data_IF_644310652931
#
_entry.id   IF_644310652931
#
_cell.length_a   1.000
_cell.length_b   1.000
_cell.length_c   1.000
_cell.angle_alpha   90.00
_cell.angle_beta   90.00
_cell.angle_gamma   90.00
#
_symmetry.space_group_name_H-M   'P 1'
#
loop_
_entity.id
_entity.type
_entity.pdbx_description
1 polymer ?
#
# COMPACT_ATOMS: atom_id res chain seq x y z
N UNK A 1 23.81 -14.79 12.87
CA UNK A 1 24.48 -13.53 11.85
C UNK A 1 24.10 -13.36 10.70
N UNK A 2 24.81 -15.40 9.99
CA UNK A 2 23.79 -14.68 8.30
C UNK A 2 22.54 -14.53 8.35
N UNK A 3 21.61 -15.54 8.44
CA UNK A 3 20.28 -15.52 8.56
C UNK A 3 19.92 -13.59 8.61
N UNK A 4 20.42 -13.20 9.67
CA UNK A 4 20.10 -11.71 10.12
C UNK A 4 20.69 -11.05 9.13
N UNK A 5 21.77 -11.23 7.83
CA UNK A 5 22.12 -10.24 7.37
C UNK A 5 21.37 -10.45 6.17
N UNK A 6 20.80 -12.14 5.80
CA UNK A 6 20.18 -11.99 4.32
C UNK A 6 18.57 -11.56 4.83
N UNK A 7 18.35 -11.35 6.07
CA UNK A 7 16.76 -10.89 5.88
C UNK A 7 16.86 -9.18 5.92
N UNK A 8 17.81 -8.59 6.53
CA UNK A 8 17.79 -7.25 6.38
C UNK A 8 18.52 -6.96 4.94
N UNK A 9 19.71 -7.81 3.96
CA UNK A 9 19.24 -7.88 2.87
C UNK A 9 17.98 -7.84 1.58
N UNK A 10 17.08 -8.82 2.45
CA UNK A 10 15.96 -8.79 1.43
C UNK A 10 14.97 -7.43 2.08
N UNK A 11 14.66 -7.59 2.76
CA UNK A 11 13.85 -5.72 3.62
C UNK A 11 14.55 -4.65 2.55
N UNK A 12 16.25 -4.87 2.86
CA UNK A 12 16.64 -3.56 1.82
C UNK A 12 16.13 -2.85 0.58
N UNK A 13 16.24 -4.38 -0.14
CA UNK A 13 15.92 -4.41 -1.53
C UNK A 13 14.21 -4.28 -1.89
N UNK A 14 13.39 -4.78 -0.77
CA UNK A 14 11.94 -4.30 -1.44
C UNK A 14 11.86 -2.90 -0.47
N UNK A 15 12.69 -2.22 -0.02
CA UNK A 15 12.53 -0.80 0.52
C UNK A 15 13.25 0.13 -0.60
N UNK A 16 14.09 -0.14 -1.30
CA UNK A 16 14.79 0.29 -2.37
C UNK A 16 13.45 0.30 -3.47
N UNK A 17 13.41 -0.99 -3.52
CA UNK A 17 12.34 -0.99 -4.72
C UNK A 17 10.94 0.08 -4.49
N UNK A 18 10.64 -0.08 -3.73
CA UNK A 18 9.43 1.45 -2.99
C UNK A 18 9.89 2.54 -3.22
N UNK A 19 10.99 2.81 -2.77
CA UNK A 19 12.07 4.28 -2.88
C UNK A 19 11.69 4.63 -4.38
N UNK A 20 12.47 3.51 -4.97
CA UNK A 20 12.57 3.98 -6.78
C UNK A 20 11.44 4.00 -7.45
N UNK A 21 10.27 3.64 -7.24
CA UNK A 21 9.09 3.85 -7.29
C UNK A 21 8.49 4.77 -7.24
N UNK A 22 8.39 5.17 -5.93
CA UNK A 22 7.84 6.60 -5.66
C UNK A 22 8.61 7.99 -6.21
N UNK A 23 10.11 7.74 -6.70
CA UNK A 23 10.82 8.77 -7.27
C UNK A 23 10.69 8.63 -8.75
N UNK A 24 10.15 7.95 -9.76
CA UNK A 24 9.82 7.56 -10.76
C UNK A 24 8.53 8.01 -11.12
N UNK A 25 7.36 8.19 -10.32
CA UNK A 25 6.71 8.35 -10.67
C UNK A 25 6.30 9.85 -10.68
N UNK A 26 5.62 10.31 -11.88
CA UNK A 26 5.65 11.08 -12.48
C UNK A 26 4.06 11.96 -11.57
N UNK A 27 3.88 13.15 -11.22
CA UNK A 27 2.89 13.18 -10.40
C UNK A 27 2.68 13.21 -9.58
N UNK A 28 3.33 12.39 -8.95
CA UNK A 28 3.09 11.22 -7.35
C UNK A 28 1.58 10.68 -7.20
N UNK A 29 0.79 10.65 -8.46
CA UNK A 29 -0.38 10.11 -8.07
C UNK A 29 -0.14 8.59 -8.15
N UNK A 30 -0.12 7.47 -6.79
CA UNK A 30 -0.03 6.30 -6.88
C UNK A 30 -1.51 5.90 -7.26
N UNK A 31 -1.57 4.52 -7.93
CA UNK A 31 -2.95 4.28 -8.44
C UNK A 31 -3.15 3.40 -6.69
N UNK A 32 -4.09 4.14 -5.74
CA UNK A 32 -4.80 3.98 -4.37
C UNK A 32 -4.95 2.90 -4.30
N UNK A 33 -4.49 2.08 -3.58
CA UNK A 33 -4.67 0.34 -3.27
C UNK A 33 -6.48 0.98 -2.50
N UNK A 34 -6.90 0.06 -2.22
CA UNK A 34 -8.22 0.32 -2.36
C UNK A 34 -8.39 -0.19 -0.68
N UNK A 35 -7.25 -0.94 -0.16
CA UNK A 35 -7.24 -1.25 1.39
C UNK A 35 -8.15 -0.76 2.46
N UNK A 36 -8.31 0.44 2.50
CA UNK A 36 -8.78 1.49 3.25
C UNK A 36 -10.58 1.19 2.53
N UNK A 37 -10.83 0.77 1.94
CA UNK A 37 -12.21 0.32 1.45
C UNK A 37 -12.49 -1.19 1.42
N UNK A 38 -11.65 -1.75 1.66
CA UNK A 38 -11.62 -3.15 1.80
C UNK A 38 -12.55 -3.81 2.89
N UNK A 39 -13.87 -4.46 2.43
CA UNK A 39 -14.61 -4.62 3.58
C UNK A 39 -14.51 -5.61 4.78
N UNK A 40 -13.20 -6.31 4.69
CA UNK A 40 -12.28 -7.38 5.28
C UNK A 40 -11.36 -6.68 6.31
N UNK A 41 -11.41 -5.59 6.12
CA UNK A 41 -10.23 -4.51 6.55
C UNK A 41 -11.02 -3.35 7.42
N UNK A 42 -11.91 -2.90 6.52
CA UNK A 42 -12.54 -1.57 6.84
C UNK A 42 -13.63 -2.11 7.88
N UNK A 43 -13.88 -2.44 8.51
CA UNK A 43 -15.07 -3.18 9.67
C UNK A 43 -15.76 -1.98 10.01
N UNK A 44 -15.65 -0.94 10.25
CA UNK A 44 -16.09 0.61 11.05
C UNK A 44 -16.73 1.24 10.01
N UNK A 45 -16.71 0.66 8.35
CA UNK A 45 -17.65 1.69 7.54
C UNK A 45 -17.07 3.00 6.90
N UNK A 46 -15.72 3.53 7.33
CA UNK A 46 -14.98 4.93 7.31
C UNK A 46 -15.22 5.17 5.55
N UNK A 47 -15.15 6.59 5.66
CA UNK A 47 -14.73 7.08 3.90
C UNK A 47 -13.40 6.69 3.87
N UNK A 48 -12.56 6.09 2.76
CA UNK A 48 -11.36 6.49 2.60
C UNK A 48 -10.44 7.82 2.77
N UNK A 49 -9.67 7.64 3.09
CA UNK A 49 -9.49 9.18 3.31
C UNK A 49 -8.31 9.63 2.24
N UNK A 50 -7.90 9.02 1.15
CA UNK A 50 -7.85 9.38 -0.03
C UNK A 50 -8.88 9.18 -0.95
N UNK A 51 -9.80 9.12 -1.36
CA UNK A 51 -11.07 8.68 -2.23
C UNK A 51 -12.22 8.86 -1.70
N UNK A 52 -12.66 8.94 -0.31
CA UNK A 52 -13.55 9.59 0.13
C UNK A 52 -14.92 8.48 -0.13
N UNK A 53 -15.08 7.36 -0.94
CA UNK A 53 -15.86 6.20 -1.09
C UNK A 53 -15.67 5.40 0.13
N UNK A 54 -17.09 4.43 0.34
CA UNK A 54 -17.16 3.64 1.42
C UNK A 54 -16.83 2.73 1.19
N UNK A 55 -16.78 1.71 2.00
CA UNK A 55 -16.54 -0.22 1.71
C UNK A 55 -16.87 -0.70 0.94
N UNK A 56 -18.51 -0.13 0.92
CA UNK A 56 -19.36 -1.36 -0.01
C UNK A 56 -18.92 -0.36 -1.37
N UNK A 57 -18.49 0.65 -1.64
CA UNK A 57 -18.48 1.45 -3.04
C UNK A 57 -17.01 0.70 -3.99
N UNK A 58 -16.70 0.00 -3.17
CA UNK A 58 -14.87 -0.76 -3.48
C UNK A 58 -15.24 -2.24 -4.30
N UNK A 59 -14.84 -1.41 -5.66
CA UNK A 59 -14.56 -2.60 -6.94
C UNK A 59 -14.47 -4.33 -6.32
N UNK A 60 -13.47 -4.12 -5.82
CA UNK A 60 -13.06 -5.47 -5.22
C UNK A 60 -13.56 -6.34 -3.94
N UNK A 61 -14.59 -6.43 -4.34
CA UNK A 61 -15.43 -7.15 -3.21
C UNK A 61 -15.01 -8.68 -3.09
#
# INVERSE_FOLDING_TARGET
>A
MKLILISIGLLAIGVLGIAIKIWAKKDGKFAGTCASQNPHLNKEGEACGYCGRLPDQCENK
#
